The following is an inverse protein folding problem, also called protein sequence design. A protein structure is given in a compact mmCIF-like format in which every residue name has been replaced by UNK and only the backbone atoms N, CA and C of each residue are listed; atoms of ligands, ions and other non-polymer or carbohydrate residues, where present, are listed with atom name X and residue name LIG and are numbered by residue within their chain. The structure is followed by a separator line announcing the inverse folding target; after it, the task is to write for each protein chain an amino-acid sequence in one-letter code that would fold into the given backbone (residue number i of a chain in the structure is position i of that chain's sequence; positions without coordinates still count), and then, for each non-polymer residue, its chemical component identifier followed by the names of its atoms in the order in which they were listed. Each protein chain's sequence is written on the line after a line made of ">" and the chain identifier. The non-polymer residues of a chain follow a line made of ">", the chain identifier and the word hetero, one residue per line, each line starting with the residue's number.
data_IF_618415742667
#
_entry.id   IF_618415742667
#
_cell.length_a   1.000
_cell.length_b   1.000
_cell.length_c   1.000
_cell.angle_alpha   90.00
_cell.angle_beta   90.00
_cell.angle_gamma   90.00
#
_symmetry.space_group_name_H-M   'P 1'
#
loop_
_entity.id
_entity.type
_entity.pdbx_description
1 polymer ?
#
# COMPACT_ATOMS: atom_id res chain seq x y z
N UNK A 1 20.03 2.17 26.26
CA UNK A 1 20.17 1.99 24.91
C UNK A 1 19.33 0.81 24.04
N UNK A 2 18.32 0.56 24.32
CA UNK A 2 17.42 0.07 23.61
C UNK A 2 16.99 1.20 22.37
N UNK A 3 16.67 2.17 22.21
CA UNK A 3 15.91 3.28 21.30
C UNK A 3 16.68 3.37 19.50
N UNK A 4 18.08 3.34 19.97
CA UNK A 4 18.98 2.98 18.66
C UNK A 4 18.91 2.29 17.87
N UNK A 5 18.56 0.83 18.37
CA UNK A 5 18.05 -0.40 17.72
C UNK A 5 16.67 -0.15 17.34
N UNK A 6 15.68 0.08 17.83
CA UNK A 6 14.54 0.81 17.41
C UNK A 6 14.32 1.56 16.23
N UNK A 7 15.55 2.54 16.17
CA UNK A 7 15.30 3.52 14.74
C UNK A 7 16.12 3.06 13.58
N UNK A 8 17.01 1.94 14.09
CA UNK A 8 17.60 1.19 13.03
C UNK A 8 16.64 0.51 12.28
N UNK A 9 16.08 -0.38 13.24
CA UNK A 9 15.28 -1.68 12.44
C UNK A 9 14.00 -1.04 11.85
N UNK A 10 13.73 0.62 12.16
CA UNK A 10 12.53 1.73 11.39
C UNK A 10 12.86 1.70 10.22
N UNK A 11 14.17 2.54 10.33
CA UNK A 11 14.71 3.48 9.33
C UNK A 11 14.89 1.80 7.76
N UNK A 12 15.50 0.97 8.53
CA UNK A 12 15.88 -0.42 8.12
C UNK A 12 14.20 -0.76 6.48
N UNK A 13 12.88 -0.79 7.54
CA UNK A 13 11.98 -1.53 7.43
C UNK A 13 11.82 -0.55 6.21
N UNK A 14 11.93 0.87 6.74
CA UNK A 14 11.52 2.34 5.94
C UNK A 14 12.38 2.02 4.06
N UNK A 15 13.79 1.33 4.24
CA UNK A 15 14.30 1.74 3.06
C UNK A 15 14.33 0.33 2.49
N UNK A 16 14.02 -0.96 3.10
CA UNK A 16 13.79 -1.77 2.20
C UNK A 16 12.04 -2.03 1.69
N UNK A 17 11.21 -1.66 2.37
CA UNK A 17 9.60 -0.92 2.04
C UNK A 17 9.89 -0.55 0.60
N UNK A 18 10.26 0.72 0.82
CA UNK A 18 10.69 2.00 -0.60
C UNK A 18 11.27 1.07 -1.52
N UNK A 19 12.52 0.13 -1.74
CA UNK A 19 13.17 -0.51 -2.38
C UNK A 19 12.26 -1.46 -3.11
N UNK A 20 11.61 -2.61 -2.53
CA UNK A 20 10.57 -3.49 -2.85
C UNK A 20 9.24 -2.70 -3.64
N UNK A 21 9.09 -1.64 -3.13
CA UNK A 21 7.63 -0.75 -3.74
C UNK A 21 7.68 -0.43 -5.26
N UNK A 22 9.39 0.41 -4.88
CA UNK A 22 10.05 0.84 -6.22
C UNK A 22 10.00 -0.12 -7.52
N UNK A 23 10.73 -1.49 -7.27
CA UNK A 23 10.69 -2.25 -7.98
C UNK A 23 9.20 -3.13 -8.68
N UNK A 24 8.30 -3.54 -7.66
CA UNK A 24 7.36 -3.87 -8.14
C UNK A 24 6.23 -2.74 -8.63
N UNK A 25 6.70 -1.59 -8.37
CA UNK A 25 6.32 -0.66 -9.03
C UNK A 25 6.71 -0.23 -10.37
N UNK A 26 7.81 -0.67 -11.19
CA UNK A 26 8.58 -0.62 -12.23
C UNK A 26 8.02 -1.51 -13.26
N UNK A 27 7.72 -2.84 -12.46
CA UNK A 27 7.57 -3.96 -12.83
C UNK A 27 6.17 -3.85 -13.63
N UNK A 28 5.07 -3.65 -12.38
CA UNK A 28 3.60 -3.54 -12.82
C UNK A 28 3.68 -2.28 -14.17
N UNK A 29 4.60 -1.10 -13.90
CA UNK A 29 3.92 -0.10 -15.33
C UNK A 29 4.46 -0.74 -16.18
N UNK A 30 5.59 -1.70 -16.76
CA UNK A 30 6.01 -2.41 -17.81
C UNK A 30 4.99 -3.55 -18.27
N UNK A 31 4.10 -4.12 -17.89
CA UNK A 31 3.39 -5.11 -17.91
C UNK A 31 1.66 -4.20 -18.27
N UNK A 32 1.42 -3.42 -17.62
CA UNK A 32 -0.05 -3.26 -18.14
C UNK A 32 -0.71 -1.82 -17.69
N UNK A 33 -0.56 -0.61 -18.10
CA UNK A 33 -1.42 0.56 -17.61
C UNK A 33 -2.70 0.57 -16.67
N UNK A 34 -3.43 -0.30 -17.09
CA UNK A 34 -4.22 -0.46 -16.16
C UNK A 34 -4.05 -1.76 -15.09
N UNK A 35 -3.27 -1.93 -15.13
CA UNK A 35 -2.62 -2.68 -13.59
C UNK A 35 -2.31 -1.77 -12.17
N UNK A 36 -2.26 -0.88 -12.84
CA UNK A 36 -1.74 0.84 -12.32
C UNK A 36 -2.57 1.33 -11.25
N UNK A 37 -3.95 1.13 -11.28
CA UNK A 37 -5.04 0.83 -10.28
C UNK A 37 -5.54 -0.37 -9.69
N UNK A 38 -4.55 -1.52 -10.33
CA UNK A 38 -4.99 -2.93 -9.22
C UNK A 38 -4.89 -2.79 -8.16
N UNK A 39 -3.44 -2.62 -7.63
CA UNK A 39 -3.10 -2.54 -6.42
C UNK A 39 -3.88 -1.74 -5.49
N UNK A 40 -4.12 -0.09 -5.68
CA UNK A 40 -5.18 0.56 -4.70
C UNK A 40 -6.53 -0.13 -4.50
N UNK A 41 -7.08 -0.58 -5.63
CA UNK A 41 -8.31 -1.58 -5.67
C UNK A 41 -8.26 -2.65 -5.45
N UNK A 42 -7.41 -3.48 -4.91
CA UNK A 42 -7.07 -4.74 -4.25
C UNK A 42 -6.70 -4.57 -2.85
N UNK A 43 -6.09 -3.36 -2.53
CA UNK A 43 -6.13 -2.89 -0.68
C UNK A 43 -7.21 -2.39 -0.12
N UNK A 44 -7.98 -1.62 -1.28
CA UNK A 44 -9.63 -1.09 -1.02
C UNK A 44 -10.18 -2.41 -0.45
N UNK A 45 -10.16 -3.28 -1.18
CA UNK A 45 -10.92 -4.55 -1.11
C UNK A 45 -10.60 -4.96 0.05
N UNK A 46 -9.45 -5.29 0.37
CA UNK A 46 -9.05 -5.68 1.83
C UNK A 46 -9.54 -5.43 2.87
N UNK A 47 -9.26 -3.82 2.88
CA UNK A 47 -9.74 -3.13 4.03
C UNK A 47 -11.39 -3.58 4.29
N UNK A 48 -11.98 -3.31 3.21
CA UNK A 48 -13.71 -3.62 3.14
C UNK A 48 -13.54 -5.08 4.04
N UNK A 49 -12.99 -6.19 3.50
CA UNK A 49 -13.32 -7.88 4.22
C UNK A 49 -12.77 -7.15 6.14
N UNK A 50 -11.80 -6.90 5.99
CA UNK A 50 -11.24 -6.83 7.03
C UNK A 50 -12.09 -5.70 8.04
N UNK A 51 -12.70 -5.07 7.94
CA UNK A 51 -13.48 -4.10 8.10
C UNK A 51 -14.93 -4.49 8.60
N UNK A 52 -15.43 -5.27 7.63
CA UNK A 52 -16.68 -6.05 7.74
C UNK A 52 -16.19 -7.55 9.12
N UNK A 53 -15.59 -8.09 8.62
CA UNK A 53 -14.98 -9.07 9.98
C UNK A 53 -14.55 -8.36 11.03
N UNK A 54 -13.92 -7.36 11.02
CA UNK A 54 -13.86 -6.69 12.69
C UNK A 54 -15.38 -6.33 13.08
N UNK A 55 -15.97 -5.69 12.18
CA UNK A 55 -17.99 -5.40 12.64
C UNK A 55 -18.30 -6.52 13.03
N UNK A 56 -18.09 -7.68 12.86
CA UNK A 56 -18.71 -8.73 13.15
C UNK A 56 -18.27 -9.90 13.64
N UNK A 57 -17.00 -9.40 14.61
CA UNK A 57 -16.28 -9.71 15.33
C UNK A 57 -16.80 -9.89 16.98
N UNK A 58 -16.92 -10.38 18.00
CA UNK A 58 -18.08 -10.33 19.33
C UNK A 58 -16.01 -10.29 20.04
N UNK A 59 -15.05 -10.80 19.61
CA UNK A 59 -14.24 -11.07 20.65
C UNK A 59 -13.02 -10.01 20.25
N UNK A 60 -11.81 -10.37 20.87
CA UNK A 60 -10.48 -9.20 20.86
C UNK A 60 -10.06 -8.79 19.29
N UNK A 61 -10.19 -10.12 18.84
CA UNK A 61 -10.17 -10.10 17.34
C UNK A 61 -10.45 -8.91 16.12
N UNK A 62 -11.29 -8.57 16.65
CA UNK A 62 -12.23 -7.03 16.07
C UNK A 62 -11.44 -6.06 15.81
N UNK A 63 -10.49 -5.87 17.12
CA UNK A 63 -9.79 -4.60 17.66
C UNK A 63 -8.31 -4.89 15.92
N UNK A 64 -8.08 -6.62 16.22
CA UNK A 64 -7.01 -6.83 15.20
C UNK A 64 -7.60 -6.17 13.72
N UNK A 65 -8.46 -7.26 13.40
CA UNK A 65 -9.05 -6.80 11.96
C UNK A 65 -9.47 -5.34 11.72
N UNK A 66 -9.84 -4.39 12.40
CA UNK A 66 -10.23 -3.06 12.27
C UNK A 66 -8.86 -2.50 11.94
N UNK A 67 -7.75 -2.62 12.75
CA UNK A 67 -6.32 -2.16 12.85
C UNK A 67 -6.00 -2.72 11.28
N UNK A 68 -5.59 -3.48 11.11
CA UNK A 68 -5.09 -4.21 9.94
C UNK A 68 -5.89 -3.87 8.68
N UNK A 69 -7.32 -3.63 8.60
CA UNK A 69 -7.85 -2.91 7.97
C UNK A 69 -7.72 -1.41 7.81
N UNK A 70 -7.61 -0.90 8.93
CA UNK A 70 -7.07 0.79 8.67
C UNK A 70 -5.96 0.48 8.15
N UNK A 71 -4.57 -0.01 8.23
CA UNK A 71 -3.17 0.00 6.87
C UNK A 71 -3.51 -0.70 6.14
N UNK A 72 -4.65 -1.25 5.79
CA UNK A 72 -5.19 -1.52 4.12
C UNK A 72 -5.49 -0.35 3.80
N UNK A 73 -6.39 0.42 4.43
CA UNK A 73 -6.45 1.77 3.59
C UNK A 73 -5.40 2.85 3.20
N UNK A 74 -4.46 2.78 4.38
CA UNK A 74 -3.22 3.55 4.23
C UNK A 74 -2.45 2.96 2.93
N UNK A 75 -2.38 2.03 2.66
CA UNK A 75 -1.64 1.33 1.60
C UNK A 75 -2.39 1.54 0.46
N UNK A 76 -3.86 1.64 0.42
CA UNK A 76 -4.46 1.36 -0.93
C UNK A 76 -4.11 3.08 -1.38
N UNK A 77 -4.78 4.40 -0.58
CA UNK A 77 -4.09 6.16 -0.59
C UNK A 77 -2.91 5.96 -0.97
N UNK A 78 -1.85 5.58 -0.90
CA UNK A 78 -0.57 5.32 -1.07
C UNK A 78 -0.32 4.96 -2.38
N UNK A 79 -0.93 4.18 -2.53
CA UNK A 79 -0.81 2.95 -4.07
C UNK A 79 -1.67 3.61 -4.82
N UNK A 80 -2.82 4.35 -4.55
CA UNK A 80 -3.63 5.04 -5.46
C UNK A 80 -3.01 6.77 -5.87
N UNK A 81 -1.99 7.22 -4.86
CA UNK A 81 -1.47 8.25 -4.94
C UNK A 81 -0.08 8.29 -6.21
N UNK A 82 0.82 7.18 -6.00
CA UNK A 82 1.79 6.75 -6.75
C UNK A 82 1.13 6.35 -8.13
N UNK A 83 0.08 5.58 -8.28
CA UNK A 83 -0.27 5.25 -9.48
C UNK A 83 -0.74 6.52 -10.17
N UNK A 84 -1.28 7.71 -9.53
CA UNK A 84 -1.93 9.01 -10.22
C UNK A 84 -0.54 9.64 -10.75
N UNK A 85 0.32 9.76 -9.62
CA UNK A 85 1.82 10.55 -10.23
C UNK A 85 2.49 9.84 -11.61
N UNK A 86 2.31 8.96 -11.40
CA UNK A 86 2.60 7.78 -12.85
C UNK A 86 2.08 7.38 -13.85
N UNK A 87 0.31 7.80 -13.67
CA UNK A 87 -0.15 7.83 -14.71
C UNK A 87 -0.02 9.18 -15.32
N UNK A 88 0.07 10.43 -14.84
CA UNK A 88 0.40 11.33 -14.95
C UNK A 88 1.64 11.90 -15.58
N UNK A 89 2.83 11.00 -14.92
CA UNK A 89 4.23 11.34 -15.72
C UNK A 89 4.61 10.48 -16.95
N UNK A 90 3.40 9.28 -17.25
CA UNK A 90 3.77 8.30 -18.37
C UNK A 90 2.69 9.04 -20.02
N UNK A 91 1.65 9.68 -19.17
CA UNK A 91 0.85 10.73 -20.67
C UNK A 91 1.77 11.78 -20.68
N UNK A 92 2.82 12.37 -20.03
CA UNK A 92 3.94 13.84 -20.22
C UNK A 92 4.30 12.91 -21.58
N UNK A 93 4.79 12.15 -21.25
CA UNK A 93 6.17 11.42 -21.96
C UNK A 93 5.51 11.18 -23.42
N UNK A 94 4.75 11.26 -23.12
CA UNK A 94 3.89 10.45 -24.89
C UNK A 94 3.34 11.76 -25.66
N UNK A 95 4.08 13.12 -25.05
CA UNK A 95 3.55 14.13 -25.31
C UNK A 95 3.72 15.27 -26.11
N UNK A 96 5.70 14.28 -25.85
CA UNK A 96 6.69 15.29 -26.33
C UNK A 96 7.33 14.13 -27.34
#
# INVERSE_FOLDING_TARGET
>A
MGWVSQLLSIIAALIFSTLVSYVFTIVLIKINRKLLFLLPILFGILAAILWTLGLLSEDWGAFGYLLYGSFAIIAAVGSLISSIIIFKASKKSLRN
#
